data_IF_825565792623
#
_entry.id   IF_825565792623
#
_cell.length_a   1.000
_cell.length_b   1.000
_cell.length_c   1.000
_cell.angle_alpha   90.00
_cell.angle_beta   90.00
_cell.angle_gamma   90.00
#
_symmetry.space_group_name_H-M   'P 1'
#
loop_
_entity.id
_entity.type
_entity.pdbx_description
1 polymer ?
#
# COMPACT_ATOMS: atom_id res chain seq x y z
N UNK A 1 34.35 43.24 15.20
CA UNK A 1 33.47 42.67 16.03
C UNK A 1 32.42 41.70 15.54
N UNK A 2 32.59 40.85 16.05
CA UNK A 2 30.99 39.97 16.04
C UNK A 2 30.70 38.82 14.68
N UNK A 3 30.72 38.08 14.46
CA UNK A 3 30.32 36.80 15.39
C UNK A 3 28.71 36.89 15.01
N UNK A 4 27.79 36.07 14.73
CA UNK A 4 27.51 34.46 15.05
C UNK A 4 26.93 33.64 14.02
N UNK A 5 26.99 32.25 14.19
CA UNK A 5 26.83 31.48 13.73
C UNK A 5 25.02 31.15 13.31
N UNK A 6 24.83 30.45 12.35
CA UNK A 6 23.70 29.29 12.52
C UNK A 6 24.08 28.17 11.27
N UNK A 7 24.97 27.20 11.99
CA UNK A 7 24.68 25.82 11.79
C UNK A 7 24.11 25.02 10.38
N UNK A 8 24.56 25.10 9.48
CA UNK A 8 24.11 23.86 8.62
C UNK A 8 23.80 22.28 9.48
N UNK A 9 21.96 22.49 9.53
CA UNK A 9 21.44 21.24 9.74
C UNK A 9 21.47 20.27 8.90
N UNK A 10 21.82 18.87 8.87
CA UNK A 10 22.07 18.44 7.98
C UNK A 10 20.35 17.33 7.83
N UNK A 11 19.66 17.32 6.99
CA UNK A 11 19.09 16.60 6.34
C UNK A 11 19.03 15.05 6.16
N UNK A 12 19.26 14.01 6.64
CA UNK A 12 19.72 12.60 6.02
C UNK A 12 19.16 12.20 4.78
N UNK A 13 19.76 12.29 3.91
CA UNK A 13 18.89 11.66 2.28
C UNK A 13 18.40 9.79 2.95
N UNK A 14 16.87 10.06 1.96
CA UNK A 14 16.14 9.16 1.72
C UNK A 14 15.43 9.30 0.57
N UNK A 15 16.02 8.17 -0.64
CA UNK A 15 15.25 8.19 -1.70
C UNK A 15 16.37 7.92 -2.58
N UNK A 16 17.09 6.90 -2.79
CA UNK A 16 17.79 6.18 -4.05
C UNK A 16 16.10 5.98 -5.01
N UNK A 17 16.47 6.50 -6.18
CA UNK A 17 15.24 5.94 -7.05
C UNK A 17 15.61 4.22 -7.99
N UNK A 18 14.69 3.98 -6.60
CA UNK A 18 14.46 2.44 -7.12
C UNK A 18 13.85 2.48 -8.29
N UNK A 19 13.90 1.77 -9.68
CA UNK A 19 13.30 2.40 -10.60
C UNK A 19 11.97 1.42 -10.70
N UNK A 20 10.41 2.08 -11.10
CA UNK A 20 9.61 1.59 -10.67
C UNK A 20 9.32 0.13 -11.24
N UNK A 21 9.99 -0.56 -11.95
CA UNK A 21 9.29 -2.08 -12.68
C UNK A 21 10.23 -2.45 -11.55
N UNK A 22 10.98 -2.64 -10.47
CA UNK A 22 11.59 -3.24 -9.57
C UNK A 22 11.04 -3.22 -8.49
N UNK A 23 10.44 -2.33 -8.23
CA UNK A 23 9.62 -2.60 -6.96
C UNK A 23 7.94 -2.98 -7.22
N UNK A 24 7.68 -2.96 -8.40
CA UNK A 24 6.33 -3.79 -8.91
C UNK A 24 6.35 -5.42 -8.49
N UNK A 25 7.86 -5.41 -9.24
CA UNK A 25 8.39 -6.89 -8.78
C UNK A 25 8.55 -7.69 -7.84
N UNK A 26 8.78 -6.75 -6.73
CA UNK A 26 8.72 -6.89 -5.74
C UNK A 26 7.63 -6.91 -4.61
N UNK A 27 6.78 -6.40 -4.83
CA UNK A 27 5.64 -6.21 -4.68
C UNK A 27 4.73 -7.45 -5.24
N UNK A 28 4.64 -8.13 -6.44
CA UNK A 28 3.86 -9.40 -7.07
C UNK A 28 4.69 -10.11 -6.20
N UNK A 29 5.96 -10.21 -5.86
CA UNK A 29 6.57 -11.68 -5.56
C UNK A 29 6.19 -11.44 -4.04
N UNK A 30 5.82 -10.54 -3.26
CA UNK A 30 5.49 -10.26 -1.87
C UNK A 30 3.74 -10.86 -1.73
N UNK A 31 2.97 -10.12 -2.66
CA UNK A 31 1.85 -10.66 -2.55
C UNK A 31 1.70 -11.99 -2.97
N UNK A 32 2.52 -12.49 -3.98
CA UNK A 32 2.43 -13.99 -4.24
C UNK A 32 2.83 -14.97 -2.94
N UNK A 33 4.05 -14.01 -2.23
CA UNK A 33 4.06 -15.22 -0.78
C UNK A 33 3.06 -15.25 0.10
N UNK A 34 2.21 -14.05 0.76
CA UNK A 34 1.15 -13.92 0.96
C UNK A 34 0.36 -14.66 1.01
N UNK A 35 -0.17 -15.15 -0.30
CA UNK A 35 -1.40 -15.62 -0.86
C UNK A 35 -0.73 -17.19 -0.73
N UNK A 36 0.43 -17.39 -0.66
CA UNK A 36 0.24 -19.05 -0.56
C UNK A 36 0.92 -18.72 1.00
N UNK A 37 1.05 -18.49 1.94
CA UNK A 37 0.87 -18.34 3.48
C UNK A 37 -0.44 -18.34 4.01
N UNK A 38 -1.53 -17.55 3.16
CA UNK A 38 -2.70 -17.56 3.84
C UNK A 38 -3.35 -18.80 2.92
N UNK A 39 -3.35 -19.66 2.03
CA UNK A 39 -3.67 -20.50 1.46
C UNK A 39 -4.75 -19.97 0.43
N UNK A 40 -4.53 -18.81 -0.31
CA UNK A 40 -5.53 -18.39 -1.15
C UNK A 40 -4.84 -18.66 -2.21
N UNK A 41 -5.83 -18.97 -3.41
CA UNK A 41 -5.50 -19.23 -4.91
C UNK A 41 -5.32 -17.36 -5.32
N UNK A 42 -3.82 -17.59 -6.00
CA UNK A 42 -4.15 -16.57 -7.06
C UNK A 42 -5.14 -15.99 -7.61
N UNK A 43 -5.50 -15.20 -7.76
CA UNK A 43 -6.34 -14.43 -8.81
C UNK A 43 -6.50 -13.07 -9.18
N UNK A 44 -7.58 -12.62 -10.19
CA UNK A 44 -7.71 -11.48 -10.62
C UNK A 44 -8.01 -10.44 -9.86
N UNK A 45 -9.32 -10.78 -8.79
CA UNK A 45 -9.72 -10.24 -8.10
C UNK A 45 -10.26 -11.11 -6.64
N UNK A 46 -9.95 -10.47 -5.66
CA UNK A 46 -9.94 -10.79 -4.43
C UNK A 46 -11.25 -10.42 -2.94
N UNK A 47 -11.57 -11.19 -2.30
CA UNK A 47 -12.61 -10.63 -1.61
C UNK A 47 -12.06 -10.03 -0.96
N UNK A 48 -12.90 -9.00 0.53
CA UNK A 48 -12.81 -7.99 0.94
C UNK A 48 -11.99 -8.88 2.15
N UNK A 49 -12.98 -10.50 3.26
CA UNK A 49 -12.27 -11.23 3.78
C UNK A 49 -11.15 -11.93 3.59
N UNK A 50 -11.14 -12.12 2.26
CA UNK A 50 -9.22 -12.49 1.78
C UNK A 50 -8.34 -11.54 1.79
N UNK A 51 -8.36 -10.49 1.43
CA UNK A 51 -7.80 -9.23 2.02
C UNK A 51 -7.35 -9.11 3.49
N UNK A 52 -8.23 -8.81 4.14
CA UNK A 52 -8.00 -8.65 5.66
C UNK A 52 -7.00 -9.61 6.14
N UNK A 53 -7.39 -10.61 5.54
CA UNK A 53 -6.31 -12.17 5.97
C UNK A 53 -5.04 -11.69 5.70
N UNK A 54 -5.32 -11.73 4.60
CA UNK A 54 -3.51 -11.28 3.77
C UNK A 54 -2.74 -10.11 4.00
N UNK A 55 -3.44 -8.77 4.54
CA UNK A 55 -3.05 -7.90 5.30
C UNK A 55 -2.86 -8.33 6.78
N UNK A 56 -3.90 -8.93 7.55
CA UNK A 56 -3.82 -8.92 8.47
C UNK A 56 -4.47 -8.01 9.29
N UNK A 57 -5.41 -7.17 8.75
CA UNK A 57 -6.22 -5.73 9.19
C UNK A 57 -7.69 -6.21 9.33
N UNK A 58 -8.17 -5.57 10.39
CA UNK A 58 -9.53 -5.33 10.43
C UNK A 58 -10.16 -5.30 9.60
N UNK A 59 -11.70 -5.48 9.38
CA UNK A 59 -12.57 -5.14 7.72
C UNK A 59 -13.21 -3.88 8.34
N UNK A 60 -12.83 -3.02 9.05
CA UNK A 60 -12.90 -1.38 9.44
C UNK A 60 -11.37 -0.75 8.74
N UNK A 61 -10.65 -1.02 8.93
CA UNK A 61 -9.00 -0.84 8.31
C UNK A 61 -9.35 -0.72 6.91
N UNK A 62 -9.76 -1.94 6.35
CA UNK A 62 -9.74 -2.50 4.96
C UNK A 62 -10.96 -1.60 4.38
N UNK A 63 -11.88 -1.28 5.21
CA UNK A 63 -12.90 -0.27 4.62
C UNK A 63 -12.26 1.11 4.60
N UNK A 64 -11.93 1.66 5.21
CA UNK A 64 -11.31 2.80 5.50
C UNK A 64 -10.47 3.68 4.68
N UNK A 65 -9.25 2.14 4.61
CA UNK A 65 -8.52 2.44 3.04
C UNK A 65 -9.18 2.46 1.36
N UNK A 66 -10.78 1.92 1.50
CA UNK A 66 -11.42 1.99 0.01
C UNK A 66 -11.91 3.38 0.10
N UNK A 67 -12.81 3.78 1.19
CA UNK A 67 -13.18 5.32 1.53
C UNK A 67 -12.11 6.58 1.20
N UNK A 68 -10.90 6.01 1.37
CA UNK A 68 -9.42 6.91 1.10
C UNK A 68 -9.96 7.09 -0.39
N UNK A 69 -9.75 6.30 -1.43
CA UNK A 69 -9.35 6.22 -2.65
C UNK A 69 -10.57 6.41 -3.31
N UNK A 70 -12.21 6.82 -2.41
CA UNK A 70 -13.23 6.98 -3.00
C UNK A 70 -13.60 8.62 -3.03
N UNK A 71 -12.31 9.63 -2.50
CA UNK A 71 -12.54 10.80 -2.24
C UNK A 71 -12.32 12.03 -2.83
N UNK A 72 -12.98 12.43 -3.78
CA UNK A 72 -12.94 12.94 -4.87
C UNK A 72 -12.11 14.68 -4.80
N UNK A 73 -12.20 15.23 -3.18
CA UNK A 73 -11.26 16.37 -2.85
C UNK A 73 -9.39 15.86 -3.07
N UNK A 74 -9.16 14.74 -3.19
CA UNK A 74 -7.77 14.25 -2.60
C UNK A 74 -6.73 14.97 -3.88
N UNK A 75 -6.69 16.21 -3.92
CA UNK A 75 -5.27 15.97 -5.23
C UNK A 75 -4.53 15.01 -5.54
N UNK A 76 -3.62 14.51 -4.07
CA UNK A 76 -2.98 13.70 -3.60
C UNK A 76 -3.05 12.05 -3.25
N UNK A 77 -3.51 10.78 -3.87
CA UNK A 77 -3.65 9.72 -3.57
C UNK A 77 -3.28 9.47 -1.75
N UNK A 78 -4.34 9.29 -0.81
CA UNK A 78 -3.33 9.09 0.14
C UNK A 78 -2.63 7.52 -0.14
N UNK A 79 -1.39 7.35 0.12
CA UNK A 79 -0.63 6.17 -0.30
C UNK A 79 -0.90 5.02 0.36
N UNK A 80 -1.63 5.10 1.54
CA UNK A 80 -2.88 3.83 2.29
C UNK A 80 -3.90 3.56 1.46
N UNK A 81 -4.37 4.83 0.58
CA UNK A 81 -5.96 4.46 -0.39
C UNK A 81 -5.88 2.68 -1.33
N UNK A 82 -6.54 2.33 -0.79
CA UNK A 82 -6.63 1.11 -1.72
C UNK A 82 -7.76 0.53 -2.28
N UNK A 83 -7.51 0.84 -3.88
CA UNK A 83 -8.58 0.89 -5.23
C UNK A 83 -9.45 -0.33 -4.65
N UNK A 84 -10.63 -0.24 -4.87
CA UNK A 84 -11.85 -1.09 -5.22
C UNK A 84 -12.74 -1.04 -5.94
N UNK A 85 -13.43 -1.98 -5.77
CA UNK A 85 -14.69 -1.84 -6.85
C UNK A 85 -15.63 -2.34 -6.72
N UNK A 86 -17.50 -1.83 -6.87
CA UNK A 86 -18.46 -2.71 -6.82
C UNK A 86 -19.16 -3.43 -7.69
N UNK A 87 -19.05 -5.02 -7.08
CA UNK A 87 -20.23 -5.85 -7.82
C UNK A 87 -21.29 -6.14 -7.71
N UNK A 88 -22.71 -5.16 -7.75
CA UNK A 88 -23.75 -5.18 -7.04
C UNK A 88 -23.35 -4.52 -5.67
N UNK A 89 -24.04 -5.31 -4.62
CA UNK A 89 -23.79 -4.73 -3.33
C UNK A 89 -21.91 -5.42 -2.64
N UNK A 90 -21.30 -6.31 -3.30
CA UNK A 90 -20.36 -6.90 -2.76
C UNK A 90 -18.86 -6.17 -3.42
N UNK A 91 -18.37 -5.38 -2.15
CA UNK A 91 -16.44 -4.83 -3.00
C UNK A 91 -15.58 -6.01 -3.13
N UNK A 92 -15.14 -5.76 -4.02
CA UNK A 92 -14.10 -6.39 -4.75
C UNK A 92 -12.90 -5.39 -4.89
N UNK A 93 -11.61 -6.36 -4.57
CA UNK A 93 -10.52 -5.75 -4.99
C UNK A 93 -9.45 -6.38 -6.29
N UNK A 94 -9.34 -5.76 -7.15
CA UNK A 94 -7.99 -5.96 -7.97
C UNK A 94 -6.54 -6.56 -7.69
N UNK A 95 -5.95 -7.33 -7.77
CA UNK A 95 -4.88 -8.17 -8.35
C UNK A 95 -4.13 -6.79 -8.34
N UNK A 96 -4.38 -6.04 -9.44
CA UNK A 96 -3.23 -4.76 -9.79
C UNK A 96 -3.46 -4.04 -8.81
N UNK A 97 -4.52 -3.31 -7.86
CA UNK A 97 -4.77 -2.51 -7.13
C UNK A 97 -3.86 -3.20 -5.69
N UNK A 98 -4.16 -4.16 -5.59
CA UNK A 98 -3.26 -4.82 -4.02
C UNK A 98 -1.72 -4.88 -4.21
N UNK A 99 -1.02 -5.16 -5.78
CA UNK A 99 0.18 -4.94 -6.09
C UNK A 99 0.74 -3.41 -6.52
N UNK A 100 0.11 -2.43 -6.35
CA UNK A 100 0.13 -0.80 -6.75
C UNK A 100 0.19 -0.52 -4.96
N UNK A 101 -1.25 -1.02 -4.08
CA UNK A 101 -1.01 -0.26 -2.56
C UNK A 101 0.25 -1.14 -2.04
N UNK A 102 0.57 -2.33 -2.56
CA UNK A 102 1.89 -3.12 -1.91
C UNK A 102 3.40 -1.79 -2.16
N UNK A 103 2.98 -1.60 -4.02
CA UNK A 103 4.29 -0.91 -4.29
C UNK A 103 4.39 0.69 -3.21
N UNK A 104 3.68 1.82 -2.69
CA UNK A 104 3.33 2.25 -2.02
C UNK A 104 3.32 2.32 -0.78
N UNK A 105 3.28 0.88 -0.20
CA UNK A 105 3.21 0.88 1.02
C UNK A 105 4.33 0.04 1.48
N UNK A 106 5.46 -0.71 0.83
CA UNK A 106 6.83 -1.57 0.92
C UNK A 106 7.15 -1.33 2.38
N UNK A 107 6.58 -0.31 3.20
CA UNK A 107 6.90 -0.14 4.61
C UNK A 107 5.98 -1.22 5.67
N UNK A 108 4.78 -1.42 5.42
CA UNK A 108 4.05 -1.85 5.66
C UNK A 108 4.91 -3.67 6.70
N UNK A 109 5.84 -3.85 6.38
CA UNK A 109 6.72 -4.81 7.00
C UNK A 109 7.67 -4.23 8.15
N UNK A 110 7.60 -3.52 8.73
CA UNK A 110 8.73 -2.41 9.08
C UNK A 110 8.28 -2.90 11.03
N UNK A 111 7.45 -3.03 11.49
CA UNK A 111 6.94 -3.24 12.88
C UNK A 111 6.14 -4.58 13.11
N UNK A 112 6.84 -5.43 13.46
CA UNK A 112 6.58 -6.63 14.32
C UNK A 112 7.03 -6.90 15.73
#
# INVERSE_FOLDING_TARGET
MSALERVSGGFLGIGGGESPPKLHDRAETLLQTLLRVEGIAARAVYRPGEVCRLLRISPTTLRQFCDLAEHPAVQNPDPRALDSFLVGCHRRISHAALVEWLVRNQKFQREG
#
